data_IF_498728925442
#
_entry.id   IF_498728925442
#
_cell.length_a   1.000
_cell.length_b   1.000
_cell.length_c   1.000
_cell.angle_alpha   90.00
_cell.angle_beta   90.00
_cell.angle_gamma   90.00
#
_symmetry.space_group_name_H-M   'P 1'
#
loop_
_entity.id
_entity.type
_entity.pdbx_description
1 polymer ?
#
# COMPACT_ATOMS: atom_id res chain seq x y z
N UNK A 1 -9.33 29.38 26.93
CA UNK A 1 -7.53 29.90 27.03
C UNK A 1 -7.21 28.30 27.30
N UNK A 2 -7.37 26.96 26.64
CA UNK A 2 -7.19 25.75 26.75
C UNK A 2 -5.52 25.54 26.21
N UNK A 3 -4.67 25.19 27.27
CA UNK A 3 -3.47 25.26 26.50
C UNK A 3 -3.05 23.71 26.24
N UNK A 4 -3.49 23.70 25.20
CA UNK A 4 -3.22 21.97 24.73
C UNK A 4 -1.99 21.15 25.29
N UNK A 5 -1.83 20.95 25.93
CA UNK A 5 -0.27 20.09 26.57
C UNK A 5 0.56 20.03 25.44
N UNK A 6 2.18 19.57 25.40
CA UNK A 6 3.08 20.30 24.14
C UNK A 6 2.63 18.35 23.70
N UNK A 7 2.80 17.11 24.88
CA UNK A 7 2.94 15.89 24.01
C UNK A 7 1.53 15.55 23.59
N UNK A 8 0.92 15.59 23.74
CA UNK A 8 -0.72 15.69 22.69
C UNK A 8 -0.70 16.15 21.23
N UNK A 9 -0.10 17.00 21.04
CA UNK A 9 0.14 17.89 19.85
C UNK A 9 1.10 16.68 18.89
N UNK A 10 2.02 16.75 19.47
CA UNK A 10 3.33 15.87 19.22
C UNK A 10 2.26 14.37 18.46
N UNK A 11 1.98 13.65 19.57
CA UNK A 11 0.87 12.67 19.02
C UNK A 11 0.35 12.60 18.18
N UNK A 12 -0.86 13.93 18.08
CA UNK A 12 -1.63 13.89 17.04
C UNK A 12 -1.03 14.28 15.54
N UNK A 13 0.23 14.68 15.85
CA UNK A 13 1.57 15.38 13.98
C UNK A 13 1.65 13.49 13.88
N UNK A 14 2.28 13.34 14.86
CA UNK A 14 2.90 12.15 14.02
C UNK A 14 1.82 10.84 13.58
N UNK A 15 0.60 10.60 14.45
CA UNK A 15 -0.97 9.88 13.49
C UNK A 15 -0.78 10.67 12.49
N UNK A 16 -0.84 11.91 12.40
CA UNK A 16 -1.25 12.64 10.92
C UNK A 16 -0.02 12.00 9.86
N UNK A 17 1.23 11.92 10.29
CA UNK A 17 1.60 11.87 9.42
C UNK A 17 2.08 10.34 9.31
N UNK A 18 1.72 9.24 10.34
CA UNK A 18 1.60 7.67 10.40
C UNK A 18 0.82 7.69 9.05
N UNK A 19 -0.72 8.37 8.84
CA UNK A 19 -1.77 8.07 8.26
C UNK A 19 -1.48 8.48 6.58
N UNK A 20 -0.52 9.18 6.44
CA UNK A 20 0.33 10.29 4.80
C UNK A 20 1.39 8.81 4.43
N UNK A 21 2.08 8.42 5.72
CA UNK A 21 3.62 7.50 5.30
C UNK A 21 2.81 6.22 4.39
N UNK A 22 1.50 5.84 5.55
CA UNK A 22 0.42 4.37 5.29
C UNK A 22 0.11 4.94 3.41
N UNK A 23 -0.44 6.03 2.74
CA UNK A 23 -0.95 6.26 2.02
C UNK A 23 0.38 6.21 1.05
N UNK A 24 1.33 6.42 1.40
CA UNK A 24 2.45 6.73 0.39
C UNK A 24 3.09 5.14 0.52
N UNK A 25 3.07 4.49 1.48
CA UNK A 25 3.25 3.08 1.34
C UNK A 25 2.42 2.00 0.74
N UNK A 26 1.01 2.68 0.09
CA UNK A 26 0.04 1.55 -0.37
C UNK A 26 0.92 1.63 -2.17
N UNK A 27 0.91 3.18 -2.03
CA UNK A 27 1.69 3.88 -3.79
C UNK A 27 2.96 2.60 -4.29
N UNK A 28 3.72 2.86 -3.16
CA UNK A 28 5.34 2.37 -3.15
C UNK A 28 4.98 0.99 -3.56
N UNK A 29 4.22 0.25 -2.82
CA UNK A 29 3.98 -1.14 -2.95
C UNK A 29 3.02 -1.45 -4.24
N UNK A 30 2.50 -0.65 -5.06
CA UNK A 30 1.41 -0.73 -5.95
C UNK A 30 2.38 -0.22 -7.38
N UNK A 31 3.28 0.27 -7.28
CA UNK A 31 4.59 0.78 -8.11
C UNK A 31 5.64 -0.64 -8.11
N UNK A 32 5.73 -1.34 -7.41
CA UNK A 32 6.25 -2.52 -7.11
C UNK A 32 5.41 -3.88 -7.89
N UNK A 33 4.72 -3.38 -7.96
CA UNK A 33 3.71 -4.53 -9.14
C UNK A 33 3.99 -4.01 -10.60
N UNK A 34 4.10 -3.05 -11.11
CA UNK A 34 4.55 -2.33 -12.33
C UNK A 34 5.83 -2.94 -12.18
N UNK A 35 6.43 -2.48 -11.64
CA UNK A 35 7.88 -2.64 -12.12
C UNK A 35 8.32 -4.44 -12.78
N UNK A 36 7.39 -5.47 -11.38
CA UNK A 36 8.12 -6.33 -11.84
C UNK A 36 7.33 -6.85 -12.50
N UNK A 37 5.90 -6.22 -13.25
CA UNK A 37 5.03 -6.72 -14.55
C UNK A 37 6.20 -6.17 -15.60
N UNK A 38 6.76 -4.78 -15.64
CA UNK A 38 7.57 -4.57 -16.71
C UNK A 38 8.75 -5.36 -17.01
N UNK A 39 9.22 -5.87 -15.33
CA UNK A 39 10.69 -6.87 -15.53
C UNK A 39 10.44 -7.98 -16.17
N UNK A 40 9.32 -8.50 -15.78
CA UNK A 40 8.68 -9.67 -16.07
C UNK A 40 8.39 -10.36 -18.02
N UNK A 41 8.07 -8.63 -18.46
CA UNK A 41 7.63 -9.02 -20.05
C UNK A 41 8.97 -8.63 -20.88
N UNK A 42 9.96 -8.31 -19.88
CA UNK A 42 11.28 -8.11 -20.54
C UNK A 42 12.45 -8.83 -20.27
N UNK A 43 11.72 -9.98 -19.31
CA UNK A 43 12.47 -10.81 -19.19
C UNK A 43 11.79 -12.62 -19.38
N UNK A 44 11.00 -12.72 -20.63
CA UNK A 44 10.02 -14.01 -21.03
C UNK A 44 11.11 -14.83 -21.61
N UNK A 45 12.04 -14.78 -22.18
CA UNK A 45 12.76 -16.05 -22.77
C UNK A 45 14.57 -15.48 -22.30
N UNK A 46 14.41 -15.15 -21.09
CA UNK A 46 16.42 -14.54 -20.63
C UNK A 46 16.46 -15.72 -19.77
N UNK A 47 18.10 -15.85 -19.91
CA UNK A 47 18.81 -16.34 -18.43
C UNK A 47 18.80 -15.51 -17.37
N UNK A 48 18.93 -15.86 -16.16
CA UNK A 48 19.32 -15.54 -14.98
C UNK A 48 20.15 -14.29 -15.06
N UNK A 49 21.22 -13.81 -15.47
CA UNK A 49 22.32 -12.86 -15.71
C UNK A 49 20.88 -11.92 -16.22
N UNK A 50 20.70 -12.18 -17.47
CA UNK A 50 19.98 -11.07 -18.01
C UNK A 50 19.32 -10.46 -17.14
N UNK A 51 18.49 -10.92 -16.25
CA UNK A 51 17.15 -10.39 -15.27
C UNK A 51 17.80 -9.28 -14.23
N UNK A 52 18.81 -10.24 -13.87
CA UNK A 52 20.34 -9.04 -13.08
C UNK A 52 20.57 -8.15 -13.48
N UNK A 53 21.02 -7.92 -14.91
CA UNK A 53 21.16 -6.70 -15.82
C UNK A 53 19.21 -5.82 -15.89
N UNK A 54 18.21 -6.34 -15.91
CA UNK A 54 17.26 -5.38 -15.90
C UNK A 54 17.25 -4.51 -15.19
N UNK A 55 17.07 -3.15 -15.47
CA UNK A 55 16.53 -1.83 -15.04
C UNK A 55 15.52 -2.32 -14.30
N UNK A 56 14.21 -2.85 -14.59
CA UNK A 56 12.81 -2.14 -14.17
C UNK A 56 13.28 -3.36 -12.86
N UNK A 57 14.05 -4.87 -12.71
CA UNK A 57 14.34 -5.15 -11.91
C UNK A 57 15.25 -4.66 -10.44
N UNK A 58 15.91 -3.75 -10.55
CA UNK A 58 16.86 -2.90 -9.42
C UNK A 58 15.20 -1.53 -9.35
N UNK A 59 14.72 -0.93 -10.27
CA UNK A 59 13.88 -0.28 -9.53
C UNK A 59 12.68 -0.85 -8.71
N UNK A 60 12.30 -2.16 -9.01
CA UNK A 60 11.45 -2.87 -8.25
C UNK A 60 12.16 -2.89 -6.71
N UNK A 61 13.16 -3.69 -7.08
CA UNK A 61 14.14 -3.88 -5.23
C UNK A 61 14.32 -2.31 -4.38
N UNK A 62 14.56 -1.75 -5.44
CA UNK A 62 14.26 0.34 -4.68
C UNK A 62 12.90 0.84 -4.09
N UNK A 63 11.72 0.09 -4.81
CA UNK A 63 10.53 0.56 -4.67
C UNK A 63 10.26 -0.30 -3.41
N UNK A 64 10.43 -1.35 -3.21
CA UNK A 64 10.27 -2.73 -2.11
C UNK A 64 11.27 -2.11 -1.12
N UNK A 65 12.55 -1.63 -1.28
CA UNK A 65 13.24 -1.07 0.09
C UNK A 65 12.63 -0.10 0.53
N UNK A 66 11.98 1.00 -0.12
CA UNK A 66 11.46 2.28 0.20
C UNK A 66 10.42 2.10 0.86
N UNK A 67 9.13 0.92 0.03
CA UNK A 67 8.01 0.84 0.81
C UNK A 67 8.46 0.23 2.14
N UNK A 68 9.25 -0.72 2.59
CA UNK A 68 9.54 -1.14 3.32
C UNK A 68 9.71 -0.58 5.11
N UNK A 69 10.89 0.50 4.39
CA UNK A 69 10.83 1.79 5.69
C UNK A 69 9.79 2.63 5.72
N UNK A 70 8.91 2.80 5.05
CA UNK A 70 7.37 3.83 4.93
C UNK A 70 6.81 2.42 6.23
N UNK A 71 6.49 1.39 6.01
CA UNK A 71 5.91 0.63 6.60
C UNK A 71 6.85 0.51 7.91
N UNK A 72 7.69 0.37 8.18
CA UNK A 72 8.00 0.02 9.77
C UNK A 72 7.66 1.32 10.31
N UNK A 73 7.74 2.76 9.80
CA UNK A 73 6.83 4.12 10.25
C UNK A 73 5.37 4.15 10.59
N UNK A 74 4.90 3.32 9.90
CA UNK A 74 3.40 3.10 10.19
C UNK A 74 3.09 2.03 11.05
N UNK A 75 3.75 0.90 11.32
CA UNK A 75 3.72 0.28 12.41
C UNK A 75 4.19 0.85 14.13
N UNK A 76 5.15 1.89 13.69
CA UNK A 76 5.55 2.77 15.09
C UNK A 76 4.17 3.81 15.26
N UNK A 77 3.66 3.87 14.85
CA UNK A 77 2.28 5.14 15.29
C UNK A 77 0.90 4.39 15.11
N UNK A 78 0.78 3.62 13.94
CA UNK A 78 -0.72 3.02 14.12
C UNK A 78 -0.61 1.37 14.49
N UNK A 79 -2.23 1.67 14.75
CA UNK A 79 -2.60 0.27 15.43
C UNK A 79 -2.63 -0.74 13.83
N UNK A 80 -2.29 -2.09 14.41
CA UNK A 80 -1.74 -2.77 13.15
C UNK A 80 -3.61 -3.04 12.67
N UNK A 81 -4.47 -3.37 13.70
CA UNK A 81 -6.41 -3.58 12.91
C UNK A 81 -6.25 -2.04 12.13
N UNK A 82 -5.74 -1.19 11.99
CA UNK A 82 -6.16 -0.17 10.83
C UNK A 82 -5.31 -0.11 9.89
N UNK A 83 -4.13 -0.81 9.96
CA UNK A 83 -2.70 -0.97 9.31
C UNK A 83 -3.35 -1.84 8.09
N UNK A 84 -2.84 -3.16 8.11
CA UNK A 84 -3.18 -4.06 7.54
C UNK A 84 -4.49 -4.01 6.62
N UNK A 85 -6.07 -3.77 7.03
CA UNK A 85 -6.93 -3.74 6.53
C UNK A 85 -6.73 -2.62 5.19
N UNK A 86 -6.07 -1.68 5.94
CA UNK A 86 -6.01 -0.12 4.50
C UNK A 86 -4.82 -1.03 3.94
N UNK A 87 -3.41 -2.27 3.52
CA UNK A 87 -2.76 -2.45 3.11
C UNK A 87 -4.01 -3.17 1.60
N UNK A 88 -5.01 -3.57 2.37
CA UNK A 88 -5.79 -4.72 0.81
C UNK A 88 -6.07 -3.86 -0.33
N UNK A 89 -6.28 -2.18 0.21
CA UNK A 89 -6.55 -1.70 -1.45
C UNK A 89 -5.39 -1.17 -2.30
N UNK A 90 -4.42 -1.96 -1.76
CA UNK A 90 -3.53 -2.32 -2.92
C UNK A 90 -3.52 -2.93 -3.98
N UNK A 91 -4.70 -4.09 -3.59
CA UNK A 91 -5.21 -5.03 -4.65
C UNK A 91 -6.66 -4.20 -5.66
N UNK A 92 -6.99 -2.82 -5.12
CA UNK A 92 -7.90 -2.00 -5.79
C UNK A 92 -7.18 -1.19 -6.79
N UNK A 93 -6.04 -0.37 -5.88
CA UNK A 93 -5.26 0.31 -7.21
C UNK A 93 -4.17 -0.75 -8.15
N UNK A 94 -4.13 -1.53 -7.90
CA UNK A 94 -3.16 -3.01 -9.09
C UNK A 94 -3.83 -3.22 -9.78
N UNK A 95 -5.60 -3.14 -9.71
CA UNK A 95 -6.48 -3.68 -10.47
C UNK A 95 -6.47 -2.53 -11.52
N UNK A 96 -6.32 -1.21 -11.00
CA UNK A 96 -6.52 0.05 -11.57
C UNK A 96 -5.07 0.12 -12.36
N UNK A 97 -4.10 -0.03 -12.44
CA UNK A 97 -2.63 -0.22 -13.15
C UNK A 97 -2.78 -1.05 -14.14
N UNK A 98 -3.10 -2.22 -13.44
CA UNK A 98 -3.49 -3.47 -14.97
C UNK A 98 -4.24 -3.09 -15.95
N UNK A 99 -5.75 -2.43 -15.72
CA UNK A 99 -6.39 -1.65 -16.97
C UNK A 99 -5.78 -0.75 -17.20
N UNK A 100 -4.86 0.30 -16.84
CA UNK A 100 -4.54 1.72 -17.50
C UNK A 100 -3.67 1.13 -18.18
N UNK A 101 -2.40 0.64 -17.83
CA UNK A 101 -0.92 0.55 -18.27
C UNK A 101 -1.11 -0.84 -19.29
N UNK A 102 -1.77 -1.81 -18.38
CA UNK A 102 -1.79 -2.88 -19.39
C UNK A 102 -2.72 -3.14 -20.17
N UNK A 103 -3.86 -2.18 -20.59
CA UNK A 103 -4.39 -2.73 -21.06
C UNK A 103 -5.59 -4.22 -21.11
N UNK A 104 -5.05 -4.28 -20.01
CA UNK A 104 -5.89 -5.78 -19.46
C UNK A 104 -7.19 -5.62 -19.05
N UNK A 105 -7.76 -6.49 -19.14
CA UNK A 105 -9.60 -6.98 -19.43
C UNK A 105 -10.30 -7.04 -18.07
N UNK A 106 -10.27 -6.03 -17.46
CA UNK A 106 -11.06 -6.25 -16.25
C UNK A 106 -12.04 -7.10 -15.87
N UNK A 107 -12.56 -8.43 -15.72
CA UNK A 107 -13.38 -8.86 -15.62
C UNK A 107 -14.28 -8.60 -14.75
N UNK A 108 -15.80 -9.37 -14.61
CA UNK A 108 -16.60 -9.06 -13.48
C UNK A 108 -16.00 -9.52 -12.10
N UNK A 109 -15.16 -11.02 -12.25
CA UNK A 109 -14.81 -11.28 -10.77
C UNK A 109 -13.56 -10.65 -10.50
N UNK A 110 -12.84 -9.67 -11.37
CA UNK A 110 -11.58 -8.81 -10.27
C UNK A 110 -12.82 -7.85 -9.44
N UNK A 111 -13.99 -7.14 -10.46
CA UNK A 111 -14.80 -6.01 -9.77
C UNK A 111 -15.36 -6.34 -8.71
N UNK A 112 -15.91 -7.88 -8.74
CA UNK A 112 -16.70 -8.06 -7.74
C UNK A 112 -15.81 -8.33 -6.38
N UNK A 113 -14.28 -8.87 -6.82
CA UNK A 113 -13.48 -9.40 -5.66
C UNK A 113 -13.00 -8.00 -5.16
N UNK A 114 -12.57 -7.37 -5.72
CA UNK A 114 -12.21 -5.69 -5.67
C UNK A 114 -13.21 -5.12 -4.66
N UNK A 115 -14.57 -5.34 -4.71
CA UNK A 115 -15.26 -4.74 -3.94
C UNK A 115 -15.41 -5.27 -2.86
N UNK A 116 -15.42 -7.19 -2.80
CA UNK A 116 -15.55 -7.32 -1.02
C UNK A 116 -14.21 -7.10 -0.17
N UNK A 117 -13.43 -6.68 -0.98
CA UNK A 117 -11.95 -6.25 -0.36
C UNK A 117 -12.59 -5.12 0.23
N UNK A 118 -13.23 -3.83 -0.39
CA UNK A 118 -13.37 -2.89 0.18
C UNK A 118 -14.24 -2.94 1.12
N UNK A 119 -14.86 -3.75 1.09
CA UNK A 119 -16.33 -4.08 2.00
C UNK A 119 -15.69 -4.15 3.58
N UNK A 120 -14.56 -5.68 3.20
CA UNK A 120 -14.10 -5.55 4.30
C UNK A 120 -12.72 -5.03 4.95
N UNK A 121 -12.66 -4.34 4.23
CA UNK A 121 -11.48 -3.08 4.79
C UNK A 121 -12.22 -2.24 5.60
N UNK A 122 -13.46 -0.93 5.19
CA UNK A 122 -14.26 -0.93 5.91
C UNK A 122 -14.95 -1.58 7.13
N UNK A 123 -15.17 -2.27 7.26
CA UNK A 123 -15.90 -3.38 8.54
C UNK A 123 -14.28 -3.84 9.12
N UNK A 124 -13.71 -4.17 8.80
CA UNK A 124 -12.28 -4.19 9.81
C UNK A 124 -11.75 -2.65 10.78
N UNK A 125 -11.95 -1.38 9.91
CA UNK A 125 -11.70 -0.30 10.45
C UNK A 125 -12.54 -0.16 11.69
N UNK A 126 -12.11 -0.20 13.36
CA UNK A 126 -13.25 -0.34 14.14
C UNK A 126 -13.67 1.24 14.20
N UNK A 127 -14.83 1.22 14.48
CA UNK A 127 -15.41 2.06 14.37
C UNK A 127 -15.24 2.79 15.73
N UNK A 128 -15.38 3.84 16.31
CA UNK A 128 -14.79 4.60 17.58
C UNK A 128 -16.01 4.18 17.96
N UNK A 129 -16.25 3.38 18.54
CA UNK A 129 -17.12 2.69 19.78
C UNK A 129 -16.79 3.06 20.81
N UNK A 130 -17.15 4.46 21.58
CA UNK A 130 -17.34 5.33 22.82
C UNK A 130 -16.80 4.11 23.65
N UNK A 131 -15.81 4.39 24.37
CA UNK A 131 -15.93 3.43 25.78
C UNK A 131 -17.08 4.27 27.12
N UNK A 132 -17.76 3.66 27.15
CA UNK A 132 -18.90 3.61 28.18
C UNK A 132 -18.46 2.65 28.76
N UNK A 133 -18.22 3.48 30.05
CA UNK A 133 -17.91 2.80 31.08
C UNK A 133 -16.43 2.87 31.81
#
# INVERSE_FOLDING_TARGET
MTDSDPPERLASVGKTVAYFALALSILCRSLVFVFAKYAALDTVDSDVLQILQNHWYWAELIALGTQAVFWVYVLKYLNLNVAYPAMALVYAVNLGWSWYLFDEVVTRVNIIGCSIIIVGVILAIPSRRSKIT
#
